data_IF_944973036413
#
_entry.id   IF_944973036413
#
_cell.length_a   1.000
_cell.length_b   1.000
_cell.length_c   1.000
_cell.angle_alpha   90.00
_cell.angle_beta   90.00
_cell.angle_gamma   90.00
#
_symmetry.space_group_name_H-M   'P 1'
#
loop_
_entity.id
_entity.type
_entity.pdbx_description
1 polymer ?
#
# COMPACT_ATOMS: atom_id res chain seq x y z
N UNK A 1 27.57 -5.09 18.90
CA UNK A 1 27.90 -3.67 18.03
C UNK A 1 27.13 -3.43 16.94
N UNK A 2 26.36 -2.76 16.90
CA UNK A 2 25.55 -1.36 15.81
C UNK A 2 26.44 -1.52 14.51
N UNK A 3 26.35 -2.15 13.28
CA UNK A 3 26.82 -1.55 11.77
C UNK A 3 26.62 0.26 11.93
N UNK A 4 27.84 0.55 11.12
CA UNK A 4 27.70 1.37 11.02
C UNK A 4 26.21 2.55 10.17
N UNK A 5 25.90 1.41 9.51
CA UNK A 5 24.28 2.20 8.61
C UNK A 5 23.06 1.89 9.59
N UNK A 6 23.77 0.95 10.25
CA UNK A 6 22.08 0.98 12.32
C UNK A 6 22.28 2.23 12.69
N UNK A 7 23.60 2.60 13.07
CA UNK A 7 24.14 3.99 13.82
C UNK A 7 23.37 5.05 13.24
N UNK A 8 23.83 5.18 11.89
CA UNK A 8 23.03 6.21 11.00
C UNK A 8 21.56 6.23 10.97
N UNK A 9 20.85 4.91 10.68
CA UNK A 9 19.57 4.90 10.62
C UNK A 9 19.11 5.34 12.48
N UNK A 10 19.59 5.44 13.02
CA UNK A 10 19.30 5.70 14.51
C UNK A 10 19.60 7.17 14.43
N UNK A 11 20.37 7.71 13.90
CA UNK A 11 20.63 9.24 13.93
C UNK A 11 19.23 10.08 13.18
N UNK A 12 19.57 9.30 11.90
CA UNK A 12 18.39 9.71 11.34
C UNK A 12 16.77 10.26 11.92
N UNK A 13 16.73 9.04 12.47
CA UNK A 13 15.42 8.81 13.38
C UNK A 13 15.53 9.96 14.57
N UNK A 14 16.45 9.79 15.46
CA UNK A 14 16.47 11.04 16.59
C UNK A 14 16.35 12.37 15.71
N UNK A 15 16.63 12.42 14.67
CA UNK A 15 16.51 14.10 14.02
C UNK A 15 15.06 13.79 13.25
N UNK A 16 14.88 13.23 13.16
CA UNK A 16 13.40 13.10 12.66
C UNK A 16 12.44 13.62 13.98
N UNK A 17 12.68 12.72 14.96
CA UNK A 17 11.84 12.95 16.23
C UNK A 17 11.67 14.12 16.83
N UNK A 18 13.10 14.92 16.88
CA UNK A 18 12.75 16.35 17.17
C UNK A 18 12.36 17.22 16.34
N UNK A 19 12.30 17.15 15.04
CA UNK A 19 11.64 18.12 14.23
C UNK A 19 10.09 17.58 14.02
N UNK A 20 9.54 16.67 14.76
CA UNK A 20 8.75 16.28 14.62
C UNK A 20 7.97 15.40 15.85
N UNK A 21 8.10 16.16 16.98
CA UNK A 21 7.98 15.75 18.18
C UNK A 21 6.07 15.19 18.59
N UNK A 22 5.07 16.04 17.66
CA UNK A 22 4.14 15.34 18.09
C UNK A 22 3.42 14.35 16.61
N UNK A 23 4.42 13.54 16.18
CA UNK A 23 4.49 12.53 15.03
C UNK A 23 4.72 11.08 15.63
N UNK A 24 3.55 10.34 15.63
CA UNK A 24 4.13 8.98 16.86
C UNK A 24 4.64 8.24 15.59
N UNK A 25 5.32 7.84 15.67
CA UNK A 25 6.30 7.12 14.87
C UNK A 25 5.95 5.80 15.19
N UNK A 26 5.60 5.05 14.02
CA UNK A 26 5.67 3.43 13.69
C UNK A 26 6.91 2.94 13.50
N UNK A 27 7.45 2.81 14.89
CA UNK A 27 9.15 1.90 14.61
C UNK A 27 7.85 0.81 13.98
N UNK A 28 8.68 0.19 12.67
CA UNK A 28 8.93 -0.82 12.00
C UNK A 28 7.67 -1.69 12.20
N UNK A 29 6.65 -0.78 11.78
CA UNK A 29 4.70 -1.47 12.37
C UNK A 29 5.14 -2.61 11.13
N UNK A 30 5.57 -3.57 11.62
CA UNK A 30 5.77 -5.04 10.88
C UNK A 30 4.37 -6.13 10.91
N UNK A 31 2.92 -5.13 11.43
CA UNK A 31 1.83 -5.42 11.82
C UNK A 31 1.88 -5.03 10.43
N UNK A 32 2.06 -4.32 9.39
CA UNK A 32 1.35 -4.05 7.79
C UNK A 32 2.12 -4.65 6.85
N UNK A 33 3.26 -4.94 7.37
CA UNK A 33 3.77 -5.95 5.98
C UNK A 33 4.36 -6.78 7.03
N UNK A 34 4.70 -7.94 5.83
CA UNK A 34 5.15 -9.21 5.97
C UNK A 34 6.70 -8.97 6.27
N UNK A 35 7.57 -10.03 7.08
CA UNK A 35 8.68 -10.04 7.38
C UNK A 35 9.82 -10.76 6.72
N UNK A 36 8.76 -11.95 5.89
CA UNK A 36 9.38 -13.01 5.40
C UNK A 36 8.75 -13.42 4.25
N UNK A 37 9.51 -13.57 3.39
CA UNK A 37 8.25 -13.63 1.65
C UNK A 37 9.21 -15.28 1.09
N UNK A 38 8.40 -16.01 1.00
CA UNK A 38 8.96 -17.06 0.15
C UNK A 38 10.28 -17.89 1.05
N UNK A 39 10.17 -17.60 2.29
CA UNK A 39 10.96 -18.28 3.16
C UNK A 39 12.36 -17.60 3.29
N UNK A 40 12.64 -16.08 2.88
CA UNK A 40 13.87 -15.17 2.89
C UNK A 40 13.18 -14.27 3.56
N UNK A 41 14.32 -13.42 4.18
CA UNK A 41 13.90 -12.24 5.18
C UNK A 41 13.35 -11.08 4.15
N UNK A 42 12.37 -9.78 4.40
CA UNK A 42 12.28 -9.26 3.95
C UNK A 42 13.15 -7.80 4.17
N UNK A 43 13.59 -7.22 3.09
CA UNK A 43 14.42 -6.24 3.19
C UNK A 43 13.72 -5.01 3.66
N UNK A 44 13.23 -4.45 4.67
CA UNK A 44 12.14 -3.35 4.84
C UNK A 44 12.52 -2.11 4.08
N UNK A 45 13.76 -1.66 4.08
CA UNK A 45 13.76 -0.54 3.26
C UNK A 45 14.13 -0.72 2.05
N UNK A 46 14.44 -1.67 1.32
CA UNK A 46 14.22 -1.87 -0.18
C UNK A 46 12.70 -1.69 -0.35
N UNK A 47 12.00 -2.78 0.53
CA UNK A 47 10.36 -2.57 0.08
C UNK A 47 9.79 -0.81 0.15
N UNK A 48 10.21 -0.36 1.14
CA UNK A 48 9.71 1.27 1.39
C UNK A 48 10.11 1.70 0.02
N UNK A 49 11.24 1.30 -0.56
CA UNK A 49 11.43 2.23 -1.96
C UNK A 49 10.95 1.82 -2.89
N UNK A 50 10.28 0.89 -3.41
CA UNK A 50 9.43 0.26 -3.87
C UNK A 50 7.96 0.80 -3.68
N UNK A 51 7.36 0.67 -2.48
CA UNK A 51 6.09 1.12 -2.71
C UNK A 51 6.08 2.84 -2.78
N UNK A 52 6.99 3.57 -2.22
CA UNK A 52 7.24 4.57 -2.32
C UNK A 52 7.11 5.12 -4.14
N UNK A 53 7.84 4.30 -5.00
CA UNK A 53 7.47 4.36 -6.16
C UNK A 53 5.88 4.39 -6.77
N UNK A 54 5.19 3.29 -6.19
CA UNK A 54 3.83 3.16 -6.19
C UNK A 54 3.14 3.99 -6.01
N UNK A 55 3.70 4.84 -4.78
CA UNK A 55 2.83 6.34 -3.89
C UNK A 55 2.78 7.51 -4.57
N UNK A 56 4.00 7.42 -5.90
CA UNK A 56 4.06 8.30 -6.52
C UNK A 56 3.30 8.56 -7.84
N UNK A 57 2.58 7.34 -8.16
CA UNK A 57 1.26 6.98 -9.12
C UNK A 57 0.24 7.75 -8.24
N UNK A 58 -0.10 8.00 -6.75
CA UNK A 58 -1.40 8.10 -6.82
C UNK A 58 -1.94 9.76 -7.13
N UNK A 59 -2.97 9.85 -7.07
CA UNK A 59 -3.26 11.04 -7.73
C UNK A 59 -4.76 11.46 -6.90
N UNK A 60 -5.47 10.35 -6.49
CA UNK A 60 -6.66 10.18 -5.77
C UNK A 60 -6.80 9.49 -4.68
N UNK A 61 -7.47 10.00 -4.00
CA UNK A 61 -8.11 9.29 -2.30
C UNK A 61 -7.76 8.08 -2.42
N UNK A 62 -9.13 7.29 -3.77
CA UNK A 62 -9.28 5.91 -4.26
C UNK A 62 -8.27 4.94 -4.58
N UNK A 63 -7.38 5.94 -5.35
CA UNK A 63 -6.44 4.66 -5.93
C UNK A 63 -5.53 4.24 -4.91
N UNK A 64 -5.55 4.45 -3.66
CA UNK A 64 -4.97 3.98 -2.18
C UNK A 64 -5.33 2.35 -2.62
N UNK A 65 -6.11 2.21 -2.80
CA UNK A 65 -6.46 1.04 -2.77
C UNK A 65 -6.02 0.14 -3.67
N UNK A 66 -5.48 0.62 -4.86
CA UNK A 66 -4.77 0.31 -5.80
C UNK A 66 -3.20 -0.35 -5.21
N UNK A 67 -3.04 0.43 -4.47
CA UNK A 67 -1.39 -0.03 -3.63
C UNK A 67 -1.89 -1.16 -3.27
N UNK A 68 -3.18 -1.34 -2.19
CA UNK A 68 -3.63 -2.35 -1.20
C UNK A 68 -3.65 -3.33 -2.35
N UNK A 69 -4.31 -3.06 -2.73
CA UNK A 69 -4.90 -4.84 -3.75
C UNK A 69 -3.08 -5.34 -4.06
N UNK A 70 -2.45 -4.62 -4.89
CA UNK A 70 -1.07 -4.85 -5.63
C UNK A 70 -0.15 -5.32 -4.13
N UNK A 71 0.00 -4.96 -3.16
CA UNK A 71 0.47 -5.31 -1.86
C UNK A 71 -0.25 -6.79 -1.41
N UNK A 72 -1.30 -6.58 -1.79
CA UNK A 72 -2.10 -8.11 -1.20
C UNK A 72 -1.78 -9.23 -2.12
N UNK A 73 -2.34 -9.18 -3.43
CA UNK A 73 -2.12 -10.13 -4.38
C UNK A 73 -0.64 -10.64 -4.22
N UNK A 74 0.62 -9.73 -3.77
CA UNK A 74 2.12 -10.08 -3.82
C UNK A 74 2.25 -10.61 -2.87
N UNK A 75 1.48 -10.74 -2.11
CA UNK A 75 1.47 -11.61 -0.75
C UNK A 75 2.44 -10.83 0.82
N UNK A 76 2.55 -9.25 0.09
CA UNK A 76 3.35 -8.35 1.36
C UNK A 76 2.83 -7.65 2.20
N UNK A 77 1.30 -7.88 2.38
CA UNK A 77 0.78 -7.63 3.61
C UNK A 77 0.45 -8.60 4.83
N UNK A 78 1.10 -7.70 6.04
CA UNK A 78 0.54 -9.17 6.85
C UNK A 78 -0.31 -9.27 8.08
N UNK A 79 -0.48 -9.04 9.11
CA UNK A 79 -1.39 -9.19 10.23
C UNK A 79 -1.93 -7.63 10.40
N UNK A 80 -2.64 -7.07 9.80
CA UNK A 80 -2.94 -5.65 10.18
C UNK A 80 -3.99 -5.15 10.26
N UNK A 81 -4.42 -4.25 10.67
CA UNK A 81 -5.80 -3.38 10.33
C UNK A 81 -6.18 -2.39 9.42
N UNK A 82 -7.14 -2.24 8.73
CA UNK A 82 -7.11 -1.10 7.66
C UNK A 82 -6.71 0.31 8.22
N UNK A 83 -7.09 0.67 9.71
CA UNK A 83 -6.75 1.66 10.16
C UNK A 83 -5.02 2.06 10.29
N UNK A 84 -4.16 0.72 10.63
CA UNK A 84 -2.89 0.26 10.50
C UNK A 84 -2.81 1.11 9.32
N UNK A 85 -2.93 -0.10 8.02
CA UNK A 85 -2.21 0.48 6.69
C UNK A 85 -2.43 2.09 6.60
N UNK A 86 -3.69 2.38 6.39
CA UNK A 86 -4.25 3.71 6.45
C UNK A 86 -2.88 4.53 7.12
N UNK A 87 -2.48 4.70 8.22
CA UNK A 87 -1.91 5.11 8.85
C UNK A 87 -0.09 5.10 8.68
N UNK A 88 -0.19 4.15 8.28
CA UNK A 88 1.07 4.08 7.19
C UNK A 88 1.93 4.31 6.30
N UNK A 89 0.90 4.33 5.81
CA UNK A 89 0.54 4.97 3.98
C UNK A 89 0.46 6.55 4.27
N UNK A 90 -0.01 6.75 5.08
CA UNK A 90 -0.27 8.37 5.57
C UNK A 90 1.03 8.99 6.14
N UNK A 91 2.36 8.44 7.07
CA UNK A 91 3.21 8.40 7.46
C UNK A 91 4.44 9.33 6.87
N UNK A 92 4.45 10.68 7.27
CA UNK A 92 5.85 11.42 6.44
C UNK A 92 6.84 10.45 6.09
N UNK A 93 7.17 10.38 7.65
CA UNK A 93 8.15 9.25 8.22
C UNK A 93 8.53 8.67 6.86
N UNK A 94 8.21 7.84 6.52
CA UNK A 94 7.81 6.67 5.31
C UNK A 94 7.66 7.30 3.64
N UNK A 95 7.11 7.55 3.52
CA UNK A 95 6.64 7.98 2.21
C UNK A 95 6.52 9.74 1.99
N UNK A 96 7.11 10.65 2.84
CA UNK A 96 6.47 12.11 2.86
C UNK A 96 5.52 12.63 3.20
N UNK A 97 5.29 13.71 2.84
CA UNK A 97 3.89 14.42 3.40
C UNK A 97 3.06 14.02 1.66
N UNK A 98 2.06 13.97 2.53
CA UNK A 98 0.34 13.68 1.77
C UNK A 98 -0.65 14.92 1.72
N UNK A 99 -0.45 15.28 0.78
CA UNK A 99 -2.01 16.13 0.26
C UNK A 99 -3.22 15.71 0.70
N UNK A 100 -3.25 17.10 1.57
CA UNK A 100 -4.79 16.71 2.41
C UNK A 100 -5.85 16.05 1.38
N UNK A 101 -5.96 16.42 0.11
CA UNK A 101 -7.03 15.81 -0.82
C UNK A 101 -6.63 14.44 -1.60
N UNK A 102 -5.72 13.75 -1.03
CA UNK A 102 -4.95 12.29 -1.22
C UNK A 102 -4.88 11.25 -0.12
N UNK A 103 -5.29 12.19 0.99
CA UNK A 103 -5.49 11.47 2.90
C UNK A 103 -6.73 10.66 2.32
N UNK A 104 -6.00 9.39 2.99
CA UNK A 104 -6.94 8.75 3.05
C UNK A 104 -6.75 7.99 4.60
N UNK A 105 -8.56 6.79 5.01
CA UNK A 105 -8.72 6.65 6.40
C UNK A 105 -8.62 5.17 6.27
N UNK A 106 -8.47 4.38 7.51
CA UNK A 106 -9.10 2.93 7.28
C UNK A 106 -10.43 2.68 6.60
N UNK A 107 -11.05 3.16 7.24
CA UNK A 107 -12.84 3.23 6.63
C UNK A 107 -13.25 3.23 5.24
N UNK A 108 -12.33 4.40 4.67
CA UNK A 108 -12.60 4.46 3.07
C UNK A 108 -11.95 3.55 2.42
N UNK A 109 -10.45 2.64 3.02
CA UNK A 109 -9.98 1.49 2.62
C UNK A 109 -11.37 0.40 2.63
N UNK A 110 -11.76 0.02 3.70
CA UNK A 110 -13.04 -1.08 4.29
C UNK A 110 -13.69 -0.79 3.40
N UNK A 111 -14.48 0.56 3.24
CA UNK A 111 -15.75 0.95 2.09
C UNK A 111 -15.20 0.55 0.62
N UNK A 112 -13.88 0.50 -0.12
CA UNK A 112 -13.92 0.20 -0.99
C UNK A 112 -13.25 -1.79 -1.49
N UNK A 113 -12.81 -2.36 -0.02
CA UNK A 113 -12.46 -3.56 0.36
C UNK A 113 -14.34 -4.23 -0.15
N UNK A 114 -15.12 -3.32 0.83
CA UNK A 114 -16.37 -4.58 0.77
C UNK A 114 -17.08 -4.65 -0.39
N UNK A 115 -17.14 -3.47 -2.22
CA UNK A 115 -17.25 -3.76 -2.81
C UNK A 115 -16.32 -4.49 -3.73
N UNK A 116 -15.30 -4.84 -3.07
CA UNK A 116 -13.98 -5.89 -3.81
C UNK A 116 -13.41 -6.68 -3.01
N UNK A 117 -14.56 -7.53 -2.01
CA UNK A 117 -13.80 -8.50 -0.81
C UNK A 117 -13.29 -9.21 -1.66
N UNK A 118 -13.34 -10.15 -2.65
CA UNK A 118 -12.71 -11.23 -3.18
C UNK A 118 -11.61 -11.19 -4.62
N UNK A 119 -11.24 -9.83 -4.40
CA UNK A 119 -11.02 -9.56 -5.94
C UNK A 119 -9.66 -9.31 -5.94
N UNK A 120 -9.42 -9.87 -7.43
CA UNK A 120 -7.90 -9.81 -7.83
C UNK A 120 -7.91 -8.74 -9.00
N UNK A 121 -7.16 -7.49 -9.04
CA UNK A 121 -7.33 -6.95 -9.88
C UNK A 121 -6.57 -7.40 -11.44
N UNK A 122 -5.97 -8.67 -11.30
CA UNK A 122 -6.09 -9.40 -12.50
C UNK A 122 -6.99 -10.07 -13.17
N UNK A 123 -8.12 -9.83 -12.75
CA UNK A 123 -9.47 -10.08 -13.00
C UNK A 123 -10.59 -8.94 -13.56
N UNK A 124 -10.03 -7.47 -13.49
CA UNK A 124 -11.73 -6.90 -13.29
C UNK A 124 -11.46 -6.53 -15.03
N UNK A 125 -11.47 -7.01 -15.83
CA UNK A 125 -11.80 -6.42 -17.20
C UNK A 125 -12.50 -8.05 -17.65
N UNK A 126 -12.82 -9.08 -16.33
CA UNK A 126 -13.46 -10.29 -17.43
C UNK A 126 -14.84 -9.41 -16.63
N UNK A 127 -14.82 -9.81 -17.98
CA UNK A 127 -16.66 -10.00 -18.31
C UNK A 127 -17.94 -10.25 -17.26
N UNK A 128 -17.54 -11.66 -17.09
CA UNK A 128 -18.23 -12.95 -16.37
C UNK A 128 -17.87 -12.30 -14.82
N UNK A 129 -16.69 -11.41 -14.02
CA UNK A 129 -16.89 -11.25 -13.12
C UNK A 129 -17.12 -9.92 -12.59
N UNK A 130 -17.25 -9.13 -13.68
CA UNK A 130 -18.38 -7.84 -14.07
C UNK A 130 -19.65 -8.08 -14.17
N UNK A 131 -20.16 -9.12 -14.07
CA UNK A 131 -21.66 -9.65 -14.33
C UNK A 131 -22.03 -9.99 -12.99
N UNK A 132 -21.00 -10.70 -12.16
CA UNK A 132 -21.27 -10.98 -11.31
C UNK A 132 -21.24 -9.89 -9.85
N UNK A 133 -20.44 -8.79 -10.33
CA UNK A 133 -20.55 -8.13 -9.31
C UNK A 133 -21.93 -6.88 -9.85
N UNK A 134 -22.38 -6.79 -10.81
CA UNK A 134 -23.68 -6.72 -11.06
C UNK A 134 -24.85 -7.01 -10.00
N UNK A 135 -24.44 -8.11 -10.34
CA UNK A 135 -25.75 -9.25 -10.28
C UNK A 135 -25.97 -9.50 -8.30
N UNK A 136 -24.97 -8.92 -8.07
CA UNK A 136 -25.13 -8.97 -6.07
C UNK A 136 -25.59 -7.50 -6.15
N UNK A 137 -25.56 -6.73 -6.56
CA UNK A 137 -26.16 -4.96 -6.70
C UNK A 137 -24.64 -4.22 -6.48
N UNK A 138 -23.53 -4.62 -6.71
CA UNK A 138 -22.27 -3.77 -6.69
C UNK A 138 -22.35 -2.93 -7.30
N UNK A 139 -23.12 -1.74 -7.88
CA UNK A 139 -23.07 -1.69 -9.35
C UNK A 139 -22.22 0.15 -9.18
N UNK A 140 -21.56 0.26 -8.13
CA UNK A 140 -21.42 1.96 -7.60
C UNK A 140 -20.07 2.08 -8.67
N UNK A 141 -19.66 1.25 -9.36
CA UNK A 141 -18.51 1.05 -10.09
C UNK A 141 -18.53 0.74 -11.96
N UNK A 142 -18.44 1.86 -11.82
CA UNK A 142 -18.53 1.74 -13.85
C UNK A 142 -17.55 0.76 -14.37
N UNK A 143 -17.76 0.16 -15.45
CA UNK A 143 -16.65 -0.95 -16.03
C UNK A 143 -15.59 0.09 -16.44
N UNK A 144 -15.73 1.17 -16.81
CA UNK A 144 -14.41 2.04 -17.00
C UNK A 144 -13.88 2.28 -16.10
N UNK A 145 -14.06 2.82 -14.52
CA UNK A 145 -13.41 2.72 -13.71
C UNK A 145 -12.84 1.59 -13.15
N UNK A 146 -13.50 0.74 -13.48
CA UNK A 146 -12.32 -0.85 -13.10
C UNK A 146 -11.73 -1.07 -13.92
N UNK A 147 -11.58 -0.67 -15.05
CA UNK A 147 -10.61 -0.95 -15.97
C UNK A 147 -9.31 0.17 -15.82
N UNK A 148 -9.54 1.35 -15.93
CA UNK A 148 -8.81 2.83 -14.69
C UNK A 148 -7.93 2.12 -13.38
N UNK A 149 -8.48 1.48 -12.99
CA UNK A 149 -7.74 1.18 -11.74
C UNK A 149 -7.29 -0.39 -12.12
N UNK A 150 -7.19 -1.57 -13.09
CA UNK A 150 -7.13 -2.39 -13.24
C UNK A 150 -5.26 -1.89 -14.07
N UNK A 151 -5.50 -0.83 -14.73
CA UNK A 151 -4.46 0.03 -15.57
C UNK A 151 -3.37 0.27 -14.49
N UNK A 152 -3.95 1.02 -13.82
CA UNK A 152 -2.94 1.83 -12.17
C UNK A 152 -1.92 0.53 -11.27
N UNK A 153 -2.99 -0.56 -10.96
CA UNK A 153 -2.58 -1.71 -10.40
C UNK A 153 -1.22 -2.11 -11.53
N UNK A 154 -1.61 -2.46 -12.93
CA UNK A 154 -0.88 -2.96 -13.70
C UNK A 154 0.66 -2.16 -13.20
N UNK A 155 0.83 -0.90 -13.75
CA UNK A 155 1.06 0.63 -13.45
C UNK A 155 2.49 0.27 -12.00
N UNK A 156 1.54 0.17 -10.90
CA UNK A 156 2.61 -0.22 -9.48
C UNK A 156 3.17 -1.46 -9.55
N UNK A 157 2.48 -2.55 -10.26
CA UNK A 157 2.85 -3.76 -10.41
C UNK A 157 4.61 -4.12 -10.94
N UNK A 158 4.88 -2.82 -11.86
CA UNK A 158 6.02 -2.66 -12.32
C UNK A 158 7.31 -2.81 -11.65
N UNK A 159 7.03 -1.63 -10.03
CA UNK A 159 8.32 -1.32 -9.15
C UNK A 159 7.76 -3.13 -8.61
N UNK A 160 6.75 -3.83 -8.20
CA UNK A 160 7.11 -4.63 -7.55
C UNK A 160 7.98 -6.03 -8.03
N UNK A 161 7.60 -6.31 -9.35
CA UNK A 161 8.53 -6.85 -10.57
C UNK A 161 10.06 -7.03 -10.41
N UNK A 162 10.52 -5.40 -10.14
CA UNK A 162 11.87 -5.31 -10.56
C UNK A 162 12.22 -5.29 -9.07
N UNK A 163 11.60 -5.33 -7.94
CA UNK A 163 11.90 -5.68 -6.69
C UNK A 163 12.02 -7.24 -6.30
N UNK A 164 11.29 -7.94 -6.67
CA UNK A 164 11.53 -9.42 -6.49
C UNK A 164 12.80 -10.27 -7.32
N UNK A 165 13.31 -9.64 -8.39
CA UNK A 165 14.44 -10.03 -8.78
C UNK A 165 15.70 -9.49 -7.89
N UNK A 166 15.54 -8.51 -7.74
CA UNK A 166 17.03 -8.14 -6.83
C UNK A 166 17.27 -9.21 -5.16
#
# INVERSE_FOLDING_TARGET
LLSATAKWQLLEQRIYECLNPNEIKPQFDNEVFVTVLNGRPVKMEELRKTISLMVKLVNRKNQWFCVWSVLKHHNLLGNYSHEAFARQMMSSYWFGDVEDYKRFSGDTLREYKRYFSDYDYTQWDNDDFLEQKQLFGMTKWSNSLCQKFQKLCQEMEQAIVGWKYL
#
